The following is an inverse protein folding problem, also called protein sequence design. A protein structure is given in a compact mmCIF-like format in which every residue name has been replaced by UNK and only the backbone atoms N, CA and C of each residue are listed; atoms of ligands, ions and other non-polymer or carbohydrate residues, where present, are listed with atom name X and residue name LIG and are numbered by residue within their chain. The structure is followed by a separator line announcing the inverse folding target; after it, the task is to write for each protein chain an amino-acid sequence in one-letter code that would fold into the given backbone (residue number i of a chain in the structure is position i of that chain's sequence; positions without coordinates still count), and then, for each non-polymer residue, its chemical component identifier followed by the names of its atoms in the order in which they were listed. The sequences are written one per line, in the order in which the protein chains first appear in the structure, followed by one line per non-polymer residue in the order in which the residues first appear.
data_IF_459408309617
#
_entry.id   IF_459408309617
#
_cell.length_a   1.000
_cell.length_b   1.000
_cell.length_c   1.000
_cell.angle_alpha   90.00
_cell.angle_beta   90.00
_cell.angle_gamma   90.00
#
_symmetry.space_group_name_H-M   'P 1'
#
loop_
_entity.id
_entity.type
_entity.pdbx_description
1 polymer ?
#
# COMPACT_ATOMS: atom_id res chain seq x y z
N UNK A 1 -7.23 -7.26 43.41
CA UNK A 1 -7.55 -5.90 42.00
C UNK A 1 -6.05 -5.80 41.82
N UNK A 2 -4.92 -6.04 42.00
CA UNK A 2 -3.32 -6.40 40.89
C UNK A 2 -3.12 -6.89 39.99
N UNK A 3 -4.17 -8.28 40.16
CA UNK A 3 -3.57 -9.38 39.29
C UNK A 3 -4.63 -8.50 37.84
N UNK A 4 -5.97 -8.04 37.92
CA UNK A 4 -6.68 -7.48 36.65
C UNK A 4 -6.19 -6.40 36.42
N UNK A 5 -5.38 -5.30 37.17
CA UNK A 5 -4.70 -4.36 36.01
C UNK A 5 -3.40 -5.03 35.65
N UNK A 6 -2.49 -5.87 35.99
CA UNK A 6 -1.34 -6.49 35.22
C UNK A 6 -2.21 -7.24 33.33
N UNK A 7 -3.40 -8.06 33.93
CA UNK A 7 -4.11 -8.64 32.86
C UNK A 7 -4.41 -7.83 31.55
N UNK A 8 -5.01 -6.58 31.83
CA UNK A 8 -5.73 -5.71 31.38
C UNK A 8 -4.36 -4.82 30.52
N UNK A 9 -3.02 -4.81 31.74
CA UNK A 9 -1.92 -4.40 30.77
C UNK A 9 -1.37 -4.71 29.79
N UNK A 10 -1.56 -6.16 29.82
CA UNK A 10 -0.56 -7.23 28.75
C UNK A 10 -1.92 -7.43 27.92
N UNK A 11 -2.98 -6.92 27.94
CA UNK A 11 -4.22 -7.24 26.58
C UNK A 11 -3.68 -6.14 25.90
N UNK A 12 -3.77 -4.58 26.29
CA UNK A 12 -3.57 -3.44 25.57
C UNK A 12 -2.56 -3.76 24.68
N UNK A 13 -1.23 -4.00 25.42
CA UNK A 13 0.40 -4.84 24.79
C UNK A 13 -0.09 -5.33 23.42
N UNK A 14 -0.92 -6.99 23.86
CA UNK A 14 -1.13 -7.44 22.47
C UNK A 14 -1.87 -6.85 21.51
N UNK A 15 -2.82 -5.74 22.06
CA UNK A 15 -3.74 -4.83 20.67
C UNK A 15 -3.16 -4.08 19.92
N UNK A 16 -2.14 -3.68 20.77
CA UNK A 16 -1.37 -2.09 19.81
C UNK A 16 -0.66 -2.98 19.13
N UNK A 17 0.42 -4.19 19.66
CA UNK A 17 1.55 -4.65 18.60
C UNK A 17 0.67 -5.18 17.19
N UNK A 18 -0.34 -5.96 17.27
CA UNK A 18 -1.01 -6.86 16.58
C UNK A 18 -2.00 -5.66 15.38
N UNK A 19 -2.60 -4.44 16.04
CA UNK A 19 -2.89 -3.60 15.25
C UNK A 19 -1.49 -2.81 14.24
N UNK A 20 -0.33 -2.66 14.77
CA UNK A 20 0.89 -2.15 14.10
C UNK A 20 1.33 -3.42 13.45
N UNK A 21 1.17 -4.73 13.46
CA UNK A 21 1.46 -5.53 12.87
C UNK A 21 0.63 -5.46 11.00
N UNK A 22 -0.44 -5.37 11.54
CA UNK A 22 -1.51 -5.30 10.12
C UNK A 22 -1.33 -4.00 9.19
N UNK A 23 -0.82 -2.78 9.99
CA UNK A 23 -0.39 -1.65 9.20
C UNK A 23 1.11 -1.84 8.32
N UNK A 24 2.02 -2.65 9.07
CA UNK A 24 3.54 -2.54 8.93
C UNK A 24 3.13 -4.07 7.71
N UNK A 25 2.36 -5.12 7.80
CA UNK A 25 2.10 -6.33 6.62
C UNK A 25 1.31 -5.16 4.94
N UNK A 26 0.36 -4.31 5.19
CA UNK A 26 0.18 -3.52 4.32
C UNK A 26 1.48 -2.93 3.51
N UNK A 27 1.81 -2.53 4.21
CA UNK A 27 3.36 -1.48 3.38
C UNK A 27 4.27 -2.79 3.31
N UNK A 28 4.57 -3.82 3.74
CA UNK A 28 5.41 -4.97 3.29
C UNK A 28 4.85 -5.59 2.13
N UNK A 29 3.35 -5.97 1.94
CA UNK A 29 3.08 -6.62 0.93
C UNK A 29 3.30 -5.71 -0.68
N UNK A 30 3.04 -4.04 -0.24
CA UNK A 30 3.06 -3.16 -1.32
C UNK A 30 4.62 -3.20 -2.16
N UNK A 31 5.55 -3.05 -1.02
CA UNK A 31 6.87 -3.22 -0.96
C UNK A 31 7.23 -4.62 -2.12
N UNK A 32 6.44 -5.53 -1.88
CA UNK A 32 7.16 -7.20 -2.29
C UNK A 32 6.17 -7.40 -3.76
N UNK A 33 5.29 -6.70 -4.05
CA UNK A 33 4.79 -6.39 -5.09
C UNK A 33 4.86 -6.04 -6.20
N UNK A 34 5.96 -4.62 -5.83
CA UNK A 34 6.68 -4.06 -6.95
C UNK A 34 7.84 -3.95 -7.04
N UNK A 35 8.64 -4.85 -6.02
CA UNK A 35 10.26 -5.34 -6.15
C UNK A 35 10.11 -7.01 -7.47
N UNK A 36 9.16 -7.04 -8.33
CA UNK A 36 9.47 -8.31 -8.59
C UNK A 36 10.06 -7.97 -10.40
N UNK A 37 11.12 -7.24 -10.36
CA UNK A 37 11.83 -7.52 -11.70
C UNK A 37 11.85 -6.67 -12.47
N UNK A 38 11.99 -5.21 -12.17
CA UNK A 38 12.49 -3.86 -13.13
C UNK A 38 11.60 -3.23 -13.38
N UNK A 39 10.35 -3.59 -13.11
CA UNK A 39 8.96 -2.47 -13.39
C UNK A 39 8.56 -2.13 -11.99
N UNK A 40 8.71 -0.65 -11.62
CA UNK A 40 8.12 -0.07 -10.95
C UNK A 40 6.78 0.85 -10.93
N UNK A 41 6.22 1.01 -10.01
CA UNK A 41 5.49 2.63 -10.19
C UNK A 41 6.66 3.70 -9.46
N UNK A 42 6.71 4.68 -10.52
CA UNK A 42 7.65 5.74 -9.70
C UNK A 42 7.02 6.47 -8.23
N UNK A 43 5.68 6.00 -8.35
CA UNK A 43 4.87 6.13 -6.96
C UNK A 43 4.05 5.67 -6.08
N UNK A 44 4.39 5.70 -4.74
CA UNK A 44 3.81 4.60 -4.17
C UNK A 44 2.33 4.47 -4.46
N UNK A 45 1.51 3.25 -3.76
CA UNK A 45 0.18 3.30 -4.07
C UNK A 45 -0.61 4.02 -3.64
N UNK A 46 -0.53 4.87 -2.72
CA UNK A 46 -1.58 5.92 -2.37
C UNK A 46 -1.80 6.93 -3.48
N UNK A 47 -0.40 7.09 -4.23
CA UNK A 47 -0.71 7.39 -6.32
C UNK A 47 -1.31 6.70 -7.15
N UNK A 48 -0.40 6.04 -7.19
CA UNK A 48 -0.73 4.18 -7.95
C UNK A 48 -1.45 3.52 -7.33
N UNK A 49 -2.75 3.60 -7.57
CA UNK A 49 -3.57 2.68 -7.00
C UNK A 49 -4.94 3.40 -6.30
N UNK A 50 -4.84 4.51 -5.52
CA UNK A 50 -5.71 5.20 -4.81
C UNK A 50 -6.22 6.36 -5.68
N UNK A 51 -5.14 7.46 -5.97
CA UNK A 51 -5.26 8.68 -6.62
C UNK A 51 -5.86 8.17 -8.06
N UNK A 52 -4.78 7.42 -8.90
CA UNK A 52 -4.71 7.34 -10.33
C UNK A 52 -4.85 5.23 -10.18
N UNK A 53 -6.37 5.08 -11.18
CA UNK A 53 -6.71 3.64 -10.57
C UNK A 53 -5.93 3.52 -11.97
N UNK A 54 -6.47 1.81 -12.34
CA UNK A 54 -6.01 1.16 -13.61
C UNK A 54 -7.45 1.60 -14.83
N UNK A 55 -8.47 2.19 -14.45
CA UNK A 55 -9.04 2.92 -15.49
C UNK A 55 -8.51 4.11 -16.09
N UNK A 56 -7.88 4.35 -15.55
CA UNK A 56 -7.05 5.96 -15.97
C UNK A 56 -6.10 5.68 -16.62
N UNK A 57 -5.47 4.41 -16.80
CA UNK A 57 -4.32 3.93 -17.97
C UNK A 57 -5.02 3.67 -19.33
N UNK A 58 -6.48 2.90 -19.18
CA UNK A 58 -7.01 3.23 -20.71
C UNK A 58 -7.52 4.20 -21.48
N UNK A 59 -7.21 5.13 -20.97
CA UNK A 59 -7.84 6.76 -21.05
C UNK A 59 -6.82 7.89 -21.41
N UNK A 60 -5.87 7.77 -22.37
CA UNK A 60 -3.99 8.38 -22.54
C UNK A 60 -4.60 9.42 -22.88
N UNK A 61 -5.73 9.98 -23.38
CA UNK A 61 -6.17 11.48 -23.56
C UNK A 61 -6.39 11.99 -22.51
N UNK A 62 -6.71 11.87 -21.59
CA UNK A 62 -6.99 12.69 -20.02
C UNK A 62 -5.36 13.16 -19.62
N UNK A 63 -5.67 13.76 -18.51
CA UNK A 63 -4.17 14.15 -18.21
C UNK A 63 -3.86 13.45 -17.09
N UNK A 64 -4.67 13.00 -16.27
CA UNK A 64 -4.70 11.06 -15.42
C UNK A 64 -3.94 10.17 -15.78
N UNK A 65 -4.54 9.58 -17.29
CA UNK A 65 -4.22 8.63 -18.05
C UNK A 65 -2.75 9.21 -18.72
N UNK A 66 -2.37 10.19 -19.15
CA UNK A 66 -0.84 10.62 -19.21
C UNK A 66 -0.28 10.21 -18.18
N UNK A 67 -0.22 10.64 -17.08
CA UNK A 67 -0.02 10.67 -15.83
C UNK A 67 0.59 9.24 -15.57
N UNK A 68 -0.51 8.27 -15.82
CA UNK A 68 -0.94 7.00 -15.11
C UNK A 68 0.16 6.13 -16.11
N UNK A 69 0.22 6.64 -17.33
CA UNK A 69 1.51 5.86 -18.11
C UNK A 69 2.86 5.96 -17.93
N UNK A 70 2.72 7.13 -17.29
CA UNK A 70 4.08 7.22 -17.47
C UNK A 70 4.76 7.11 -15.85
N UNK A 71 4.14 7.20 -15.38
CA UNK A 71 4.46 7.32 -13.69
C UNK A 71 4.40 6.08 -12.78
N UNK A 72 2.66 5.60 -13.47
CA UNK A 72 2.24 4.27 -12.57
C UNK A 72 2.38 2.69 -13.67
N UNK A 73 3.67 2.59 -14.30
CA UNK A 73 3.68 1.89 -15.49
C UNK A 73 3.63 0.48 -14.94
N UNK A 74 4.13 0.01 -13.52
CA UNK A 74 3.61 -1.41 -12.87
C UNK A 74 2.15 -1.69 -13.28
N UNK A 75 1.42 -0.31 -12.53
CA UNK A 75 0.05 -0.58 -12.40
C UNK A 75 -0.58 -0.56 -13.35
N UNK A 76 -0.16 -0.06 -14.97
CA UNK A 76 -1.06 0.00 -15.82
C UNK A 76 -0.33 -0.78 -16.85
N UNK A 77 0.87 -2.10 -16.86
CA UNK A 77 1.18 -3.53 -17.28
C UNK A 77 2.00 -2.34 -18.98
N UNK A 78 2.73 -1.47 -18.26
CA UNK A 78 3.45 -0.64 -19.61
C UNK A 78 5.08 -0.73 -19.42
N UNK A 79 5.05 -2.05 -18.33
CA UNK A 79 6.07 -3.21 -18.34
C UNK A 79 5.92 -4.23 -19.25
#
# INVERSE_FOLDING_TARGET
MKSLVIVFVVLLGVAMISANEEELLAILQDQRNDARGGCVNKYKRNICGTLVTPMNCIAPRTRMGKFARRFCKFMCGFC
#
